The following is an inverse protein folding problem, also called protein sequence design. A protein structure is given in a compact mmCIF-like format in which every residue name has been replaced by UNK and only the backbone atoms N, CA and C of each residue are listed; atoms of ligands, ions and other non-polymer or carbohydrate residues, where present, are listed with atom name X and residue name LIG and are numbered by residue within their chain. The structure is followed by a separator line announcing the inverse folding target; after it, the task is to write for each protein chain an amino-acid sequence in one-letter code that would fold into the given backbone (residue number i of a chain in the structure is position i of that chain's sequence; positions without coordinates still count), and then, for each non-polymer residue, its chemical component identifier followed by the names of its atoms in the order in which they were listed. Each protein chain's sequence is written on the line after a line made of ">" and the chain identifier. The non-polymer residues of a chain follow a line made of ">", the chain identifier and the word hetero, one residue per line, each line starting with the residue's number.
data_IF_798929493245
#
_entry.id   IF_798929493245
#
_cell.length_a   1.000
_cell.length_b   1.000
_cell.length_c   1.000
_cell.angle_alpha   90.00
_cell.angle_beta   90.00
_cell.angle_gamma   90.00
#
_symmetry.space_group_name_H-M   'P 1'
#
loop_
_entity.id
_entity.type
_entity.pdbx_description
1 polymer ?
#
# COMPACT_ATOMS: atom_id res chain seq x y z
N UNK A 1 14.87 -2.59 -33.33
CA UNK A 1 13.76 -2.96 -31.51
C UNK A 1 13.83 -1.12 -31.32
N UNK A 2 12.20 -1.00 -31.09
CA UNK A 2 11.79 0.54 -30.81
C UNK A 2 12.44 0.60 -29.69
N UNK A 3 12.58 1.87 -29.31
CA UNK A 3 12.92 2.34 -28.15
C UNK A 3 11.52 2.50 -27.46
N UNK A 4 11.52 1.90 -26.39
CA UNK A 4 10.21 2.06 -25.58
C UNK A 4 9.54 3.07 -24.65
N UNK A 5 10.90 4.40 -25.14
CA UNK A 5 10.14 5.15 -24.38
C UNK A 5 10.04 6.46 -25.47
N UNK A 6 9.97 6.45 -26.82
CA UNK A 6 8.99 7.27 -27.65
C UNK A 6 7.72 7.16 -27.37
N UNK A 7 6.99 8.02 -26.49
CA UNK A 7 5.59 7.33 -26.90
C UNK A 7 5.05 8.78 -28.40
N UNK A 8 4.07 7.48 -29.02
CA UNK A 8 3.75 7.84 -30.61
C UNK A 8 3.26 9.74 -30.52
N UNK A 9 3.57 10.39 -31.42
CA UNK A 9 3.55 11.32 -32.28
C UNK A 9 1.83 11.36 -31.74
N UNK A 10 1.20 10.43 -32.16
CA UNK A 10 -0.41 10.18 -31.80
C UNK A 10 -1.03 10.53 -30.34
N UNK A 11 -0.55 10.01 -29.46
CA UNK A 11 -0.38 10.21 -27.95
C UNK A 11 0.10 11.17 -27.68
N UNK A 12 0.95 12.31 -28.05
CA UNK A 12 1.71 13.48 -27.74
C UNK A 12 0.49 14.80 -28.08
N UNK A 13 -0.08 14.16 -28.99
CA UNK A 13 -1.24 15.00 -30.17
C UNK A 13 -2.22 15.24 -29.40
N UNK A 14 -2.96 13.51 -28.82
CA UNK A 14 -4.01 13.85 -27.79
C UNK A 14 -3.80 14.62 -26.68
N UNK A 15 -2.05 14.11 -25.49
CA UNK A 15 -2.67 14.93 -24.60
C UNK A 15 -2.51 16.53 -24.49
N UNK A 16 -1.87 17.17 -25.52
CA UNK A 16 -1.95 18.63 -25.78
C UNK A 16 -3.66 19.11 -26.78
N UNK A 17 -4.26 18.74 -27.13
CA UNK A 17 -5.72 18.56 -27.78
C UNK A 17 -6.51 18.79 -26.29
N UNK A 18 -6.28 17.58 -25.17
CA UNK A 18 -6.63 17.63 -23.88
C UNK A 18 -6.46 18.62 -23.44
N UNK A 19 -5.58 19.00 -22.90
CA UNK A 19 -5.06 20.20 -22.26
C UNK A 19 -5.70 21.63 -22.69
N UNK A 20 -5.33 21.45 -24.05
CA UNK A 20 -6.38 23.21 -24.67
C UNK A 20 -7.75 22.62 -24.55
N UNK A 21 -8.59 21.74 -24.28
CA UNK A 21 -10.11 21.65 -24.06
C UNK A 21 -10.17 21.44 -22.33
N UNK A 22 -9.03 21.42 -21.48
CA UNK A 22 -9.63 21.88 -20.44
C UNK A 22 -9.52 23.17 -19.94
N UNK A 23 -9.23 24.26 -20.99
CA UNK A 23 -8.90 25.37 -20.54
C UNK A 23 -7.88 26.17 -19.94
N UNK A 24 -7.92 27.39 -19.71
CA UNK A 24 -7.03 28.02 -19.28
C UNK A 24 -7.26 27.90 -17.57
N UNK A 25 -8.36 28.29 -17.29
CA UNK A 25 -8.84 27.81 -15.97
C UNK A 25 -9.06 26.92 -14.80
N UNK A 26 -8.83 25.51 -15.41
CA UNK A 26 -8.37 24.32 -15.37
C UNK A 26 -7.07 24.14 -15.15
N UNK A 27 -6.42 24.57 -16.57
CA UNK A 27 -5.02 24.44 -16.00
C UNK A 27 -4.20 24.96 -15.32
N UNK A 28 -4.40 26.38 -15.25
CA UNK A 28 -4.17 27.24 -14.20
C UNK A 28 -4.27 26.55 -12.91
N UNK A 29 -5.35 25.71 -12.64
CA UNK A 29 -5.53 25.09 -10.73
C UNK A 29 -4.76 24.20 -10.99
N UNK A 30 -4.37 23.31 -11.92
CA UNK A 30 -3.55 22.14 -12.39
C UNK A 30 -2.28 22.32 -11.51
N UNK A 31 -1.59 23.78 -12.67
CA UNK A 31 -0.37 24.06 -12.50
C UNK A 31 -0.25 24.21 -10.90
N UNK A 32 -1.18 25.24 -10.20
CA UNK A 32 -1.10 25.62 -8.91
C UNK A 32 -0.40 24.45 -7.82
N UNK A 33 0.91 24.40 -7.43
CA UNK A 33 1.08 23.28 -6.37
C UNK A 33 -0.05 23.27 -5.23
N UNK A 34 -0.47 24.17 -4.59
CA UNK A 34 -1.37 24.54 -3.47
C UNK A 34 -3.10 23.81 -3.70
N UNK A 35 -3.11 23.50 -4.54
CA UNK A 35 -4.40 22.56 -5.44
C UNK A 35 -4.18 21.61 -5.04
N UNK A 36 -5.03 20.72 -4.90
CA UNK A 36 -5.24 19.24 -4.98
C UNK A 36 -5.77 18.37 -6.00
N UNK A 37 -7.51 18.85 -6.04
CA UNK A 37 -8.53 18.33 -6.66
C UNK A 37 -9.39 20.19 -7.41
N UNK A 38 -9.54 19.54 -8.20
CA UNK A 38 -10.20 20.41 -9.35
C UNK A 38 -11.48 20.04 -9.50
N UNK A 39 -13.23 20.23 -9.57
CA UNK A 39 -14.59 19.66 -9.25
C UNK A 39 -15.34 20.49 -10.59
N UNK A 40 -16.29 19.63 -11.29
CA UNK A 40 -17.19 20.56 -11.96
C UNK A 40 -18.07 20.41 -11.10
N UNK A 41 -19.29 21.16 -10.77
CA UNK A 41 -20.74 20.20 -10.64
C UNK A 41 -21.36 20.24 -11.36
N UNK A 42 -22.97 20.07 -11.68
CA UNK A 42 -24.03 19.70 -12.58
C UNK A 42 -24.39 21.43 -12.68
N UNK A 43 -23.79 22.60 -11.30
CA UNK A 43 -24.46 23.78 -12.10
C UNK A 43 -23.47 24.88 -13.22
N UNK A 44 -22.55 23.97 -13.12
CA UNK A 44 -21.32 24.13 -14.18
C UNK A 44 -19.91 24.75 -13.89
N UNK A 45 -20.81 25.16 -11.73
CA UNK A 45 -19.41 25.58 -11.06
C UNK A 45 -18.17 25.05 -10.99
N UNK A 46 -17.30 25.58 -11.24
CA UNK A 46 -15.96 24.77 -10.58
C UNK A 46 -15.05 25.18 -9.66
N UNK A 47 -15.23 24.27 -8.53
CA UNK A 47 -13.98 24.11 -7.22
C UNK A 47 -13.24 23.15 -7.17
N UNK A 48 -12.79 23.80 -6.17
CA UNK A 48 -10.95 23.53 -6.18
C UNK A 48 -10.83 22.50 -4.03
N UNK A 49 -10.19 21.83 -3.85
CA UNK A 49 -9.85 21.39 -3.13
C UNK A 49 -8.29 22.42 -2.89
N UNK A 50 -7.76 22.85 -1.68
CA UNK A 50 -6.26 23.64 -1.32
C UNK A 50 -6.02 22.63 -0.39
N UNK A 51 -4.51 22.48 -0.25
CA UNK A 51 -3.86 21.79 0.67
C UNK A 51 -3.92 22.76 2.37
N UNK A 52 -4.16 24.08 2.10
CA UNK A 52 -4.36 24.88 3.23
C UNK A 52 -5.45 24.78 4.14
N UNK A 53 -6.74 25.29 2.67
CA UNK A 53 -8.12 25.93 2.77
C UNK A 53 -8.91 24.77 2.90
N UNK A 54 -8.57 23.69 2.25
CA UNK A 54 -9.78 22.87 1.96
C UNK A 54 -10.40 23.12 0.61
N UNK A 55 -11.92 22.85 0.46
CA UNK A 55 -12.98 22.97 -0.51
C UNK A 55 -13.45 24.19 -0.47
N UNK A 56 -13.53 25.16 -1.84
CA UNK A 56 -13.71 26.17 -1.93
C UNK A 56 -14.31 26.43 -3.53
N UNK A 57 -14.96 27.32 -3.51
CA UNK A 57 -15.99 27.64 -4.76
C UNK A 57 -15.26 28.62 -5.62
N UNK A 58 -15.13 28.41 -6.38
CA UNK A 58 -14.46 29.54 -7.62
C UNK A 58 -15.64 30.28 -8.34
N UNK A 59 -14.92 31.49 -8.94
CA UNK A 59 -16.17 32.43 -9.83
C UNK A 59 -15.78 31.80 -10.87
N UNK A 60 -15.10 30.31 -11.71
CA UNK A 60 -15.23 29.88 -12.76
C UNK A 60 -16.25 29.48 -13.20
N UNK A 61 -17.30 29.35 -14.03
CA UNK A 61 -18.06 28.66 -14.33
C UNK A 61 -18.01 28.09 -15.98
N UNK A 62 -18.08 26.44 -16.52
CA UNK A 62 -18.22 25.94 -17.47
C UNK A 62 -19.74 25.69 -17.93
N UNK A 63 -19.99 25.61 -19.60
CA UNK A 63 -21.00 25.25 -20.16
C UNK A 63 -20.89 23.84 -19.75
N UNK A 64 -22.57 23.51 -20.06
CA UNK A 64 -22.67 22.13 -19.98
C UNK A 64 -21.94 21.51 -20.63
N UNK A 65 -21.95 21.79 -22.19
CA UNK A 65 -21.28 21.41 -23.46
C UNK A 65 -19.62 21.02 -23.28
N UNK A 66 -19.42 22.22 -22.81
CA UNK A 66 -17.65 22.17 -22.20
C UNK A 66 -16.92 21.12 -21.39
N UNK A 67 -17.81 20.55 -20.39
CA UNK A 67 -18.19 19.65 -19.73
C UNK A 67 -18.23 18.76 -19.73
N UNK A 68 -19.19 18.34 -21.07
CA UNK A 68 -19.22 17.20 -21.42
C UNK A 68 -18.38 16.75 -22.73
N UNK A 69 -17.87 18.36 -23.81
CA UNK A 69 -16.50 17.63 -24.87
C UNK A 69 -15.02 17.53 -24.04
N UNK A 70 -14.89 17.80 -22.16
CA UNK A 70 -14.26 17.39 -21.74
C UNK A 70 -13.82 15.94 -21.39
N UNK A 71 -15.30 15.81 -20.94
CA UNK A 71 -15.43 14.40 -20.50
C UNK A 71 -15.17 13.55 -21.86
N UNK A 72 -15.97 13.64 -22.61
CA UNK A 72 -15.67 12.87 -23.84
C UNK A 72 -14.13 12.67 -24.27
N UNK A 73 -13.02 13.79 -24.69
CA UNK A 73 -12.27 13.79 -24.67
C UNK A 73 -11.20 13.09 -24.19
N UNK A 74 -11.59 12.86 -22.58
CA UNK A 74 -10.51 11.98 -21.38
C UNK A 74 -11.26 10.43 -21.74
N UNK A 75 -12.14 10.09 -22.28
CA UNK A 75 -12.91 9.00 -22.59
C UNK A 75 -12.27 8.47 -24.01
N UNK A 76 -12.14 9.30 -24.59
CA UNK A 76 -11.24 9.07 -26.04
C UNK A 76 -9.90 8.61 -26.10
N UNK A 77 -9.30 9.36 -25.20
CA UNK A 77 -7.93 9.27 -24.77
C UNK A 77 -7.39 8.11 -24.06
N UNK A 78 -8.28 7.16 -23.72
CA UNK A 78 -8.42 6.11 -22.73
C UNK A 78 -9.10 5.00 -23.24
N UNK A 79 -9.35 5.28 -24.45
CA UNK A 79 -10.22 4.41 -25.35
C UNK A 79 -11.71 3.84 -24.82
N UNK A 80 -11.78 4.59 -24.07
CA UNK A 80 -13.36 4.25 -23.33
C UNK A 80 -14.23 4.79 -24.37
N UNK A 81 -15.37 4.51 -24.13
CA UNK A 81 -16.86 5.35 -24.86
C UNK A 81 -17.64 5.77 -23.63
N UNK A 82 -18.10 7.00 -23.78
CA UNK A 82 -18.82 7.61 -22.39
C UNK A 82 -20.36 7.91 -23.41
N UNK A 83 -21.32 7.20 -22.98
CA UNK A 83 -22.51 7.53 -23.52
C UNK A 83 -23.73 7.45 -22.43
N UNK A 84 -25.27 8.10 -22.77
CA UNK A 84 -26.41 7.40 -22.01
C UNK A 84 -26.44 6.47 -21.36
N UNK A 85 -25.54 5.13 -22.31
CA UNK A 85 -25.69 4.20 -21.39
C UNK A 85 -24.47 3.65 -20.86
N UNK A 86 -23.42 4.19 -20.89
CA UNK A 86 -22.55 4.21 -20.41
C UNK A 86 -22.09 5.39 -20.05
N UNK A 87 -22.58 6.30 -18.81
CA UNK A 87 -22.40 7.69 -18.53
C UNK A 87 -21.15 8.06 -17.60
N UNK A 88 -20.44 6.95 -17.52
CA UNK A 88 -19.09 7.20 -16.56
C UNK A 88 -17.89 6.79 -17.22
N UNK A 89 -16.81 7.90 -16.57
CA UNK A 89 -15.60 7.51 -17.25
C UNK A 89 -14.48 7.52 -16.32
N UNK A 90 -13.71 6.28 -15.79
CA UNK A 90 -12.43 6.87 -15.18
C UNK A 90 -10.99 7.00 -15.55
N UNK A 91 -10.19 7.89 -15.87
CA UNK A 91 -8.88 8.07 -16.15
C UNK A 91 -7.77 8.40 -15.43
N UNK A 92 -6.40 8.31 -16.24
CA UNK A 92 -5.62 8.86 -15.95
C UNK A 92 -5.55 10.21 -17.02
N UNK A 93 -5.34 11.14 -16.96
CA UNK A 93 -4.69 12.57 -17.67
C UNK A 93 -3.29 12.19 -17.97
N UNK A 94 -2.97 12.22 -19.81
CA UNK A 94 -1.73 12.11 -19.61
C UNK A 94 -0.70 13.14 -19.13
N UNK A 95 0.69 12.93 -19.48
CA UNK A 95 1.50 13.47 -19.18
C UNK A 95 1.54 13.39 -17.72
N UNK A 96 0.62 14.25 -17.03
CA UNK A 96 0.79 14.58 -15.62
C UNK A 96 0.28 13.61 -14.81
N UNK A 97 -0.42 12.19 -15.00
CA UNK A 97 -1.39 11.57 -14.01
C UNK A 97 -2.33 11.78 -13.05
N UNK A 98 -2.47 13.14 -13.70
CA UNK A 98 -3.99 13.14 -12.64
C UNK A 98 -5.19 12.54 -12.92
N UNK A 99 -5.65 11.49 -11.59
CA UNK A 99 -6.66 11.06 -12.09
C UNK A 99 -8.30 11.71 -11.93
N UNK A 100 -8.92 11.47 -13.10
CA UNK A 100 -10.16 12.18 -13.90
C UNK A 100 -11.14 11.01 -13.18
N UNK A 101 -12.32 11.86 -13.00
CA UNK A 101 -13.73 10.97 -12.73
C UNK A 101 -14.58 11.69 -13.55
N UNK A 102 -15.72 11.63 -14.72
CA UNK A 102 -16.23 12.01 -15.70
C UNK A 102 -17.73 11.22 -15.64
N UNK A 103 -18.62 11.66 -15.06
CA UNK A 103 -19.85 11.34 -15.40
C UNK A 103 -21.07 12.72 -16.18
N UNK A 104 -21.65 11.88 -17.20
CA UNK A 104 -22.98 12.19 -17.97
C UNK A 104 -24.14 11.78 -17.65
N UNK A 105 -25.09 13.28 -18.08
CA UNK A 105 -26.57 12.53 -17.84
C UNK A 105 -26.94 10.82 -18.33
N UNK A 106 -27.73 10.20 -17.85
CA UNK A 106 -28.86 10.71 -16.96
C UNK A 106 -28.29 10.23 -15.45
N UNK A 107 -27.03 9.74 -15.33
CA UNK A 107 -26.97 9.62 -14.06
C UNK A 107 -26.15 11.05 -13.06
N UNK A 108 -26.42 11.98 -13.60
CA UNK A 108 -26.12 13.37 -13.29
C UNK A 108 -27.43 14.26 -14.03
N UNK A 109 -27.76 15.51 -13.05
CA UNK A 109 -28.44 16.21 -13.84
C UNK A 109 -27.83 17.20 -15.41
N UNK A 110 -26.68 17.28 -14.78
CA UNK A 110 -25.36 17.68 -15.99
C UNK A 110 -23.94 17.31 -16.14
N UNK A 111 -23.58 17.54 -17.14
CA UNK A 111 -21.86 17.15 -17.18
C UNK A 111 -21.05 17.09 -15.57
N UNK A 112 -20.67 16.48 -14.65
CA UNK A 112 -19.65 16.48 -13.97
C UNK A 112 -18.32 15.72 -13.80
N UNK A 113 -17.57 16.29 -13.40
CA UNK A 113 -16.29 16.13 -13.22
C UNK A 113 -15.31 16.00 -11.91
N UNK A 114 -14.54 15.11 -11.46
CA UNK A 114 -13.54 15.68 -10.67
C UNK A 114 -11.80 15.32 -10.88
N UNK A 115 -11.20 16.06 -10.88
CA UNK A 115 -9.48 16.02 -11.23
C UNK A 115 -8.63 15.78 -10.05
N UNK A 116 -8.33 14.94 -9.87
CA UNK A 116 -7.40 14.91 -8.60
C UNK A 116 -6.10 14.66 -8.85
N UNK A 117 -5.23 15.66 -8.61
CA UNK A 117 -3.91 15.53 -8.66
C UNK A 117 -2.99 14.34 -8.18
N UNK A 118 -1.65 13.64 -8.12
CA UNK A 118 -0.73 13.13 -7.86
C UNK A 118 -0.31 13.83 -6.43
N UNK A 119 0.10 13.28 -5.69
CA UNK A 119 0.77 13.78 -4.35
C UNK A 119 2.49 14.31 -5.52
N UNK A 120 2.81 15.66 -5.21
CA UNK A 120 3.77 16.23 -5.34
C UNK A 120 5.06 16.18 -5.37
N UNK A 121 5.40 15.74 -3.77
CA UNK A 121 6.41 15.88 -2.96
C UNK A 121 6.18 14.26 -1.99
N UNK A 122 7.16 13.60 -2.09
CA UNK A 122 7.46 12.21 -0.69
C UNK A 122 7.53 13.35 0.13
N UNK A 123 7.08 13.39 1.34
CA UNK A 123 7.32 13.60 2.54
C UNK A 123 7.98 12.12 3.34
N UNK A 124 8.94 12.84 3.77
CA UNK A 124 9.80 12.01 4.98
C UNK A 124 9.12 11.47 6.44
N UNK A 125 9.55 10.79 7.23
CA UNK A 125 8.99 11.24 8.45
C UNK A 125 9.53 11.73 9.00
N UNK A 126 10.69 12.15 8.70
CA UNK A 126 11.07 14.15 9.35
C UNK A 126 10.54 15.00 9.61
N UNK A 127 9.39 15.20 7.81
CA UNK A 127 9.11 16.13 7.39
C UNK A 127 8.01 16.10 8.35
N UNK A 128 7.26 15.09 8.58
CA UNK A 128 5.99 14.93 9.63
C UNK A 128 6.35 15.02 10.69
N UNK A 129 7.59 14.82 11.48
CA UNK A 129 8.03 15.43 12.84
C UNK A 129 8.11 16.76 12.32
N UNK A 130 8.52 17.59 11.86
CA UNK A 130 8.92 18.78 11.78
C UNK A 130 7.72 19.83 11.60
N UNK A 131 6.78 18.99 10.70
CA UNK A 131 5.40 19.88 10.39
C UNK A 131 4.22 19.53 11.87
N UNK A 132 4.84 18.87 12.76
CA UNK A 132 3.93 18.29 14.32
C UNK A 132 3.23 17.42 13.86
N UNK A 133 3.18 16.86 12.95
CA UNK A 133 1.89 15.61 12.74
C UNK A 133 2.23 14.24 13.09
N UNK A 134 3.29 13.98 13.80
CA UNK A 134 3.64 13.17 14.51
C UNK A 134 4.73 13.52 15.43
N UNK A 135 5.59 12.42 16.65
CA UNK A 135 6.43 12.88 17.11
C UNK A 135 7.30 12.45 16.94
N UNK A 136 9.10 12.19 17.54
CA UNK A 136 9.93 11.80 16.49
C UNK A 136 9.56 10.19 17.39
N UNK A 137 9.55 9.59 18.41
CA UNK A 137 8.98 8.63 18.50
C UNK A 137 8.22 7.63 18.12
N UNK A 138 7.20 8.16 17.66
CA UNK A 138 6.07 7.51 16.34
C UNK A 138 6.69 7.50 15.02
N UNK A 139 7.54 8.39 14.56
CA UNK A 139 8.51 8.04 13.58
C UNK A 139 9.76 6.99 13.70
N UNK A 140 10.04 7.04 14.87
CA UNK A 140 11.10 5.75 14.66
C UNK A 140 10.43 4.61 15.04
N UNK A 141 9.12 4.27 15.93
CA UNK A 141 8.71 3.03 15.54
C UNK A 141 8.22 2.86 14.21
N UNK A 142 7.72 3.48 13.53
CA UNK A 142 7.17 3.29 11.70
C UNK A 142 8.76 2.89 11.35
N UNK A 143 10.24 3.69 11.80
CA UNK A 143 10.74 3.16 11.13
C UNK A 143 11.35 1.47 11.76
N UNK A 144 11.56 1.48 12.44
CA UNK A 144 11.42 0.17 12.93
C UNK A 144 10.47 -0.72 12.35
N UNK A 145 9.50 -0.60 12.59
CA UNK A 145 8.89 -1.30 11.88
C UNK A 145 8.96 -1.69 10.14
N UNK A 146 9.24 -0.65 9.65
CA UNK A 146 9.80 -1.12 8.24
C UNK A 146 11.17 -1.77 8.03
N UNK A 147 12.06 -1.18 8.94
CA UNK A 147 13.07 -2.54 8.95
C UNK A 147 12.99 -3.94 9.51
N UNK A 148 11.81 -3.92 10.77
CA UNK A 148 11.50 -5.56 10.80
C UNK A 148 10.68 -6.27 10.08
N UNK A 149 10.36 -5.67 9.01
CA UNK A 149 9.37 -6.40 7.60
C UNK A 149 7.97 -6.49 8.81
N UNK A 150 7.33 -5.64 9.49
CA UNK A 150 6.23 -5.35 10.04
C UNK A 150 5.30 -4.77 9.01
N UNK A 151 4.30 -5.63 8.76
CA UNK A 151 2.96 -5.16 7.89
C UNK A 151 2.29 -4.35 8.73
N UNK A 152 1.93 -2.82 7.60
CA UNK A 152 1.74 -1.80 8.28
C UNK A 152 -0.06 -1.67 7.62
N UNK A 153 -0.74 -1.39 8.77
CA UNK A 153 -1.79 -0.79 8.01
C UNK A 153 -2.53 0.93 8.38
N UNK A 154 -2.15 1.85 7.10
CA UNK A 154 -2.73 2.70 7.43
C UNK A 154 -3.72 3.59 7.68
N UNK A 155 -4.44 4.05 8.33
CA UNK A 155 -6.17 4.18 8.32
C UNK A 155 -6.45 5.69 8.32
N UNK A 156 -7.51 5.79 8.54
CA UNK A 156 -8.02 7.48 8.30
C UNK A 156 -9.03 7.76 7.47
N UNK A 157 -9.52 8.97 7.61
CA UNK A 157 -11.01 9.15 6.44
C UNK A 157 -10.67 9.83 5.56
N UNK A 158 -11.32 10.46 4.22
CA UNK A 158 -10.79 10.74 3.13
C UNK A 158 -9.94 12.15 3.74
N UNK A 159 -8.80 12.28 2.80
CA UNK A 159 -7.93 13.46 2.45
C UNK A 159 -7.04 13.80 3.54
N UNK A 160 -7.08 12.65 4.73
CA UNK A 160 -6.37 12.63 6.20
C UNK A 160 -5.19 12.81 5.48
N UNK A 161 -4.70 11.95 4.21
CA UNK A 161 -2.99 12.23 4.34
C UNK A 161 -2.64 10.26 4.30
N UNK A 162 -3.79 9.41 4.15
CA UNK A 162 -2.92 8.21 4.42
C UNK A 162 -1.98 7.56 2.83
N UNK A 163 -2.53 8.12 1.76
CA UNK A 163 -1.64 7.80 0.72
C UNK A 163 -0.08 8.63 0.68
N UNK A 164 -0.18 9.64 1.42
CA UNK A 164 0.74 10.47 1.56
C UNK A 164 1.98 9.89 2.38
N UNK A 165 1.12 9.76 4.07
CA UNK A 165 1.84 8.43 4.89
C UNK A 165 2.83 7.24 3.99
N UNK A 166 1.89 6.70 3.02
CA UNK A 166 2.20 5.54 2.50
C UNK A 166 3.40 5.17 2.17
N UNK A 167 3.59 6.60 0.81
CA UNK A 167 4.54 7.07 0.46
C UNK A 167 5.77 7.50 0.92
N UNK A 168 5.61 8.01 2.51
CA UNK A 168 6.85 8.23 3.36
C UNK A 168 7.55 6.95 3.59
N UNK A 169 6.44 5.72 3.99
CA UNK A 169 7.03 4.21 4.09
C UNK A 169 7.79 3.79 2.83
N UNK A 170 7.35 4.03 2.39
CA UNK A 170 7.72 3.33 0.84
C UNK A 170 9.01 4.00 0.47
N UNK A 171 9.45 5.29 0.93
CA UNK A 171 10.68 5.88 0.52
C UNK A 171 11.31 5.00 1.99
N UNK A 172 11.26 5.02 3.16
CA UNK A 172 11.69 4.14 4.21
C UNK A 172 12.23 2.55 3.23
N UNK A 173 11.30 1.84 2.83
CA UNK A 173 11.48 0.59 2.24
C UNK A 173 12.39 0.88 1.04
N UNK A 174 12.23 1.74 0.33
CA UNK A 174 13.50 1.84 -1.14
C UNK A 174 15.01 1.95 -0.50
N UNK A 175 15.08 1.96 0.97
CA UNK A 175 16.83 2.23 1.35
C UNK A 175 16.65 0.83 1.64
N UNK A 176 16.16 -0.33 1.32
CA UNK A 176 16.23 -1.63 1.49
C UNK A 176 16.60 -2.09 0.16
N UNK A 177 17.30 -3.23 -0.19
CA UNK A 177 17.32 -4.53 -0.74
C UNK A 177 16.25 -5.09 -1.55
N UNK A 178 15.68 -5.06 -1.00
CA UNK A 178 13.98 -5.75 -1.34
C UNK A 178 13.25 -5.79 -2.32
N UNK A 179 12.78 -6.81 -2.98
CA UNK A 179 12.30 -6.93 -4.26
C UNK A 179 10.89 -6.57 -3.96
N UNK A 180 10.17 -5.27 -4.44
CA UNK A 180 8.92 -4.45 -4.23
C UNK A 180 8.15 -4.65 -5.62
N UNK A 181 6.83 -4.96 -5.05
CA UNK A 181 5.39 -5.38 -5.68
C UNK A 181 4.78 -4.26 -5.07
N UNK A 182 4.65 -3.20 -5.70
CA UNK A 182 3.47 -2.64 -5.73
C UNK A 182 1.89 -2.87 -6.62
N UNK A 183 0.83 -2.58 -5.59
CA UNK A 183 -0.59 -2.70 -6.39
C UNK A 183 -1.24 -1.86 -6.09
N UNK A 184 -1.96 -1.46 -7.08
CA UNK A 184 -2.96 -0.19 -7.06
C UNK A 184 -4.02 -0.11 -8.14
N UNK A 185 -5.22 0.43 -7.41
CA UNK A 185 -6.18 0.75 -8.72
C UNK A 185 -6.27 1.97 -9.38
N UNK A 186 -5.50 3.22 -8.79
CA UNK A 186 -5.03 4.14 -9.71
C UNK A 186 -3.79 4.43 -9.32
N UNK A 187 -2.67 4.85 -9.55
CA UNK A 187 -1.45 5.50 -9.76
C UNK A 187 -1.41 6.38 -8.63
N UNK A 188 -1.19 5.87 -7.48
CA UNK A 188 -0.81 7.13 -6.12
C UNK A 188 0.62 6.85 -5.46
N UNK A 189 1.07 5.77 -5.37
CA UNK A 189 2.04 5.29 -4.50
C UNK A 189 3.41 5.46 -5.56
N UNK A 190 4.09 6.23 -4.53
CA UNK A 190 5.61 6.87 -4.91
C UNK A 190 6.90 5.56 -4.36
N UNK A 191 7.14 5.05 -5.17
CA UNK A 191 8.05 4.09 -4.18
C UNK A 191 9.58 4.29 -5.74
N UNK A 192 10.74 4.32 -5.07
CA UNK A 192 11.47 4.22 -5.84
C UNK A 192 12.88 3.18 -5.17
N UNK A 193 12.62 1.86 -5.05
CA UNK A 193 13.04 0.91 -4.20
C UNK A 193 13.47 0.72 -6.24
N UNK A 194 15.02 0.16 -5.72
CA UNK A 194 15.82 -0.37 -7.20
C UNK A 194 15.00 -1.76 -8.17
N UNK A 195 14.30 -2.37 -7.53
CA UNK A 195 14.11 -3.72 -7.64
C UNK A 195 12.22 -3.58 -7.57
N UNK A 196 11.70 -2.61 -8.07
CA UNK A 196 10.38 -2.36 -8.36
C UNK A 196 9.32 -2.71 -9.37
N UNK A 197 8.26 -3.64 -9.58
CA UNK A 197 7.47 -3.80 -10.01
C UNK A 197 5.87 -3.19 -9.39
N UNK A 198 5.57 -2.03 -10.33
CA UNK A 198 4.16 -1.58 -10.47
C UNK A 198 2.78 -2.16 -11.24
N UNK A 199 2.18 -2.65 -10.44
CA UNK A 199 0.86 -3.46 -11.26
C UNK A 199 -0.41 -2.17 -10.69
N UNK A 200 -1.33 -2.33 -11.60
CA UNK A 200 -2.36 -1.47 -11.73
C UNK A 200 -3.49 -2.35 -12.30
N UNK A 201 -5.31 -2.03 -11.36
CA UNK A 201 -5.66 -2.92 -12.47
C UNK A 201 -6.30 -2.12 -13.27
N UNK A 202 -7.42 -2.77 -14.13
CA UNK A 202 -8.20 -2.71 -15.33
C UNK A 202 -9.59 -2.64 -15.60
N UNK A 203 -10.24 -2.36 -14.88
CA UNK A 203 -11.99 -2.40 -15.30
C UNK A 203 -12.05 -3.45 -16.38
N UNK A 204 -12.85 -4.55 -16.34
CA UNK A 204 -13.41 -5.72 -16.72
C UNK A 204 -12.03 -6.75 -17.60
N UNK A 205 -10.49 -6.44 -17.17
CA UNK A 205 -9.53 -7.03 -17.41
C UNK A 205 -8.53 -7.96 -16.27
N UNK A 206 -8.82 -7.61 -15.08
CA UNK A 206 -7.85 -7.53 -14.16
C UNK A 206 -8.17 -7.18 -13.15
N UNK A 207 -8.54 -7.81 -11.78
CA UNK A 207 -9.25 -7.36 -10.42
C UNK A 207 -7.69 -7.43 -9.64
N UNK A 208 -7.81 -6.87 -8.01
CA UNK A 208 -6.97 -6.50 -7.64
C UNK A 208 -6.99 -7.96 -6.86
N UNK A 209 -7.57 -8.86 -6.23
CA UNK A 209 -7.24 -9.96 -6.19
C UNK A 209 -6.16 -10.72 -6.90
N UNK A 210 -6.47 -10.52 -8.22
CA UNK A 210 -6.22 -11.35 -9.11
C UNK A 210 -4.44 -10.88 -9.49
N UNK A 211 -4.06 -9.54 -9.29
CA UNK A 211 -3.30 -8.72 -9.26
C UNK A 211 -2.04 -9.73 -7.91
N UNK A 212 -2.88 -9.58 -6.47
CA UNK A 212 -2.09 -9.83 -5.83
C UNK A 212 -1.65 -11.65 -5.34
N UNK A 213 -2.37 -12.51 -6.00
CA UNK A 213 -2.09 -13.87 -6.31
C UNK A 213 -1.06 -13.67 -7.34
N UNK A 214 -1.23 -12.69 -8.63
CA UNK A 214 -0.39 -12.78 -9.47
C UNK A 214 1.40 -12.12 -9.24
N UNK A 215 1.21 -11.72 -8.14
CA UNK A 215 2.38 -10.94 -7.45
C UNK A 215 3.06 -12.34 -6.84
N UNK A 216 2.58 -13.35 -6.12
CA UNK A 216 3.22 -14.28 -5.41
C UNK A 216 4.13 -15.36 -6.57
N UNK A 217 3.82 -15.15 -7.32
CA UNK A 217 4.90 -15.56 -8.61
C UNK A 217 5.98 -14.66 -9.44
N UNK A 218 5.91 -13.70 -8.81
CA UNK A 218 7.31 -12.92 -9.27
C UNK A 218 8.28 -12.38 -8.52
N UNK A 219 7.94 -13.14 -7.42
CA UNK A 219 9.01 -13.91 -6.32
C UNK A 219 9.11 -11.54 -5.06
N UNK A 220 8.41 -11.66 -4.61
CA UNK A 220 8.17 -10.28 -3.98
C UNK A 220 9.12 -10.43 -2.41
N UNK A 221 9.45 -9.72 -2.26
CA UNK A 221 9.94 -9.67 -1.01
C UNK A 221 9.36 -8.61 0.14
N UNK A 222 8.20 -7.43 -0.70
CA UNK A 222 7.38 -6.95 0.01
C UNK A 222 6.48 -6.81 -1.10
N UNK A 223 4.76 -6.49 -0.33
CA UNK A 223 3.81 -6.16 -1.69
C UNK A 223 2.95 -5.16 -0.84
N UNK A 224 3.42 -3.74 -1.08
CA UNK A 224 2.14 -2.41 -0.72
C UNK A 224 1.11 -2.54 -1.81
N UNK A 225 -0.03 -1.93 -0.95
CA UNK A 225 -1.32 -2.08 -1.57
C UNK A 225 -1.99 -0.58 -1.34
N UNK A 226 -2.07 -0.11 -2.47
CA UNK A 226 -2.86 1.43 -2.35
C UNK A 226 -3.96 1.50 -1.47
N UNK A 227 -4.95 0.81 -1.48
CA UNK A 227 -5.94 0.94 -0.82
C UNK A 227 -7.19 -0.52 -0.71
N UNK A 228 -7.22 -1.28 0.38
CA UNK A 228 -8.51 -2.31 0.96
C UNK A 228 -9.46 -1.96 0.69
N UNK A 229 -10.19 -2.22 -0.46
CA UNK A 229 -11.61 -1.47 -0.04
C UNK A 229 -12.47 -2.95 -0.48
N UNK A 230 -12.53 -3.82 -0.73
CA UNK A 230 -13.19 -5.42 -1.05
C UNK A 230 -12.63 -6.49 -0.44
N UNK A 231 -13.14 -7.48 -1.53
CA UNK A 231 -12.49 -9.26 -0.84
C UNK A 231 -11.42 -9.42 -1.38
N UNK A 232 -10.59 -8.68 -1.84
CA UNK A 232 -8.77 -8.88 -2.05
C UNK A 232 -8.05 -8.59 -0.75
N UNK A 233 -8.71 -7.94 0.32
CA UNK A 233 -8.52 -7.81 1.78
C UNK A 233 -7.95 -9.42 2.05
N UNK A 234 -8.47 -10.49 1.88
CA UNK A 234 -8.44 -11.93 2.21
C UNK A 234 -6.96 -12.73 1.67
N UNK A 235 -6.89 -11.93 0.42
CA UNK A 235 -5.79 -12.58 -0.67
C UNK A 235 -4.54 -11.83 0.14
N UNK A 236 -4.65 -10.71 0.29
CA UNK A 236 -3.64 -9.69 0.79
C UNK A 236 -3.05 -10.38 2.57
N UNK A 237 -4.11 -10.81 3.06
CA UNK A 237 -3.67 -11.20 4.43
C UNK A 237 -2.91 -12.96 4.14
N UNK A 238 -3.79 -13.28 2.89
CA UNK A 238 -2.59 -14.70 2.92
C UNK A 238 -1.34 -14.34 2.47
N UNK A 239 -1.06 -13.77 1.47
CA UNK A 239 0.28 -12.95 0.97
C UNK A 239 1.43 -12.09 2.14
N UNK A 240 0.41 -11.21 2.97
CA UNK A 240 1.31 -11.19 4.32
C UNK A 240 1.92 -12.14 4.95
N UNK A 241 0.85 -13.17 5.57
CA UNK A 241 1.10 -13.80 6.41
C UNK A 241 1.64 -15.49 6.29
N UNK A 242 2.01 -15.40 4.47
CA UNK A 242 2.54 -16.74 4.03
C UNK A 242 3.54 -16.52 3.43
N UNK A 243 4.60 -15.39 4.23
CA UNK A 243 6.15 -15.37 3.92
C UNK A 243 6.23 -14.01 2.91
N UNK A 244 5.55 -13.34 2.83
CA UNK A 244 5.61 -11.97 2.03
C UNK A 244 5.15 -10.37 3.16
N UNK A 245 6.10 -10.47 4.03
CA UNK A 245 5.92 -9.83 5.55
C UNK A 245 6.66 -8.07 4.86
N UNK A 246 6.20 -7.04 5.93
CA UNK A 246 6.59 -5.90 5.15
C UNK A 246 5.92 -5.05 4.28
N UNK A 247 4.08 -5.74 3.95
CA UNK A 247 3.41 -5.29 3.08
C UNK A 247 2.96 -4.17 3.97
N UNK A 248 2.56 -2.67 3.45
CA UNK A 248 2.09 -1.09 3.53
C UNK A 248 0.83 -1.65 2.71
N UNK A 249 -0.16 -0.90 3.64
CA UNK A 249 -1.78 -0.62 3.11
C UNK A 249 -2.27 0.55 3.25
N UNK A 250 -3.55 1.05 2.81
CA UNK A 250 -4.80 1.67 3.43
C UNK A 250 -6.19 1.14 3.39
N UNK A 251 -6.44 1.68 4.60
CA UNK A 251 -7.87 1.49 4.82
C UNK A 251 -8.55 2.82 5.22
N UNK A 252 -9.81 3.00 5.04
CA UNK A 252 -10.65 4.17 5.61
C UNK A 252 -11.19 3.32 7.06
N UNK A 253 -10.49 3.61 8.03
CA UNK A 253 -11.09 4.12 9.85
C UNK A 253 -10.94 4.62 10.23
N UNK A 254 -11.41 5.22 11.42
CA UNK A 254 -11.03 6.32 12.49
C UNK A 254 -10.37 6.39 13.63
N UNK A 255 -9.95 4.60 13.63
CA UNK A 255 -9.52 4.10 15.06
C UNK A 255 -8.19 2.82 14.86
N UNK A 256 -7.73 2.02 15.17
CA UNK A 256 -6.97 1.06 15.13
C UNK A 256 -7.62 -0.18 15.32
N UNK A 257 -8.64 -0.20 16.35
CA UNK A 257 -9.69 -1.38 16.40
C UNK A 257 -10.73 -1.02 15.18
N UNK A 258 -10.85 0.23 14.62
CA UNK A 258 -11.93 0.39 13.51
C UNK A 258 -11.35 0.02 11.95
N UNK A 259 -10.15 -0.54 12.32
CA UNK A 259 -9.50 -0.74 11.18
C UNK A 259 -9.27 -2.25 10.60
N UNK A 260 -9.21 -2.58 11.59
CA UNK A 260 -9.19 -4.17 11.92
C UNK A 260 -10.45 -5.04 11.83
N UNK A 261 -11.86 -3.67 12.33
CA UNK A 261 -13.16 -4.48 11.92
C UNK A 261 -13.40 -4.29 10.47
N UNK A 262 -12.74 -3.17 10.35
CA UNK A 262 -12.65 -2.78 8.35
C UNK A 262 -13.04 -4.09 7.37
N UNK A 263 -11.61 -4.32 8.26
CA UNK A 263 -10.64 -5.58 6.99
C UNK A 263 -11.80 -6.80 7.87
N UNK A 264 -12.13 -7.19 8.73
CA UNK A 264 -13.54 -8.50 8.84
C UNK A 264 -14.36 -7.94 8.04
N UNK A 265 -15.03 -6.85 7.82
CA UNK A 265 -16.55 -6.44 6.81
C UNK A 265 -16.33 -6.86 5.46
N UNK A 266 -14.67 -6.31 4.75
CA UNK A 266 -14.37 -6.54 3.68
C UNK A 266 -14.16 -8.21 3.19
N UNK A 267 -13.62 -8.53 4.15
CA UNK A 267 -13.24 -10.06 3.88
C UNK A 267 -14.65 -11.36 4.22
N UNK A 268 -15.67 -10.20 4.67
CA UNK A 268 -17.03 -11.20 4.76
C UNK A 268 -17.73 -10.76 3.24
N UNK A 269 -16.99 -10.37 2.23
CA UNK A 269 -17.18 -10.06 0.49
C UNK A 269 -17.33 -11.34 0.13
N UNK A 270 -16.00 -11.93 0.26
CA UNK A 270 -15.44 -13.14 0.30
C UNK A 270 -15.82 -14.54 0.68
N UNK A 271 -15.77 -14.33 1.88
CA UNK A 271 -16.00 -15.80 2.95
C UNK A 271 -17.49 -15.40 4.02
N UNK A 272 -18.10 -16.61 4.37
CA UNK A 272 -19.18 -16.12 5.10
C UNK A 272 -18.06 -16.29 6.86
N UNK A 273 -17.09 -16.98 7.25
CA UNK A 273 -16.15 -16.79 8.81
C UNK A 273 -14.94 -16.49 8.16
N UNK A 274 -15.26 -14.85 9.10
CA UNK A 274 -14.26 -14.61 9.20
C UNK A 274 -12.84 -14.77 9.86
N UNK A 275 -11.76 -15.18 9.01
CA UNK A 275 -10.28 -15.57 10.10
C UNK A 275 -9.93 -14.65 10.84
N UNK A 276 -10.45 -14.79 12.22
CA UNK A 276 -10.15 -13.20 12.89
C UNK A 276 -8.21 -13.06 13.70
N UNK A 277 -8.61 -14.44 13.79
CA UNK A 277 -7.02 -14.86 14.27
C UNK A 277 -5.77 -14.70 12.90
N UNK A 278 -6.16 -14.77 11.51
CA UNK A 278 -5.31 -14.21 10.55
C UNK A 278 -5.31 -12.74 10.58
N UNK A 279 -6.53 -12.10 10.78
CA UNK A 279 -5.81 -10.83 10.67
C UNK A 279 -4.88 -10.36 11.79
N UNK A 280 -5.07 -10.78 13.17
CA UNK A 280 -4.50 -10.91 14.16
C UNK A 280 -3.11 -10.79 14.17
N UNK A 281 -2.91 -11.63 13.44
CA UNK A 281 -1.71 -12.62 13.47
C UNK A 281 -0.48 -11.52 12.61
N UNK A 282 -1.49 -11.52 10.99
CA UNK A 282 -0.76 -10.84 10.19
C UNK A 282 -0.50 -9.01 10.28
N UNK A 283 -1.33 -8.51 10.92
CA UNK A 283 -1.60 -6.84 11.46
C UNK A 283 -0.54 -6.70 12.05
N UNK A 284 0.43 -6.54 12.02
CA UNK A 284 1.25 -5.71 13.52
C UNK A 284 1.73 -4.27 13.60
N UNK A 285 0.73 -3.47 12.90
CA UNK A 285 0.76 -1.57 13.30
C UNK A 285 0.30 -1.38 12.25
N UNK A 286 -0.90 -0.57 13.04
CA UNK A 286 -1.53 0.26 12.53
C UNK A 286 -1.58 1.67 13.12
N UNK A 287 -1.56 2.18 11.68
CA UNK A 287 -0.89 3.89 11.86
C UNK A 287 -2.78 5.03 11.29
N UNK A 288 -3.52 5.83 12.30
CA UNK A 288 -3.96 6.43 12.28
C UNK A 288 -4.21 8.15 12.08
N UNK A 289 -4.59 8.32 10.83
CA UNK A 289 -4.59 9.50 10.66
C UNK A 289 -5.86 10.08 10.84
N UNK A 290 -5.45 11.36 11.58
CA UNK A 290 -6.73 12.43 11.60
C UNK A 290 -6.66 13.43 11.36
N UNK A 291 -7.57 14.51 11.55
CA UNK A 291 -7.49 15.73 10.84
C UNK A 291 -7.49 16.12 9.10
N UNK A 292 -7.43 17.27 8.76
CA UNK A 292 -6.92 17.81 7.07
C UNK A 292 -6.35 19.22 7.43
N UNK A 293 -5.44 19.44 6.20
CA UNK A 293 -4.55 20.47 6.45
C UNK A 293 -3.95 20.35 7.31
N UNK A 294 -3.57 21.75 8.08
CA UNK A 294 -3.11 22.13 9.24
C UNK A 294 -3.78 21.40 10.80
N UNK A 295 -4.85 20.83 11.06
CA UNK A 295 -5.22 19.92 11.75
C UNK A 295 -4.95 18.39 11.79
N UNK A 296 -4.20 17.49 10.32
CA UNK A 296 -3.58 16.65 10.25
C UNK A 296 -2.50 16.06 11.36
N UNK A 297 -3.01 15.04 11.99
CA UNK A 297 -1.93 14.15 12.85
C UNK A 297 -2.04 12.91 13.12
N UNK A 298 -1.22 11.80 13.49
CA UNK A 298 -1.20 10.56 13.50
C UNK A 298 -1.68 10.72 14.46
N UNK A 299 -2.81 10.46 14.73
CA UNK A 299 -3.48 10.25 15.99
C UNK A 299 -3.44 8.60 16.78
N UNK A 300 -3.15 7.79 16.54
CA UNK A 300 -2.98 6.42 16.88
C UNK A 300 -1.94 5.83 16.15
N UNK A 301 -1.49 5.25 16.66
CA UNK A 301 0.02 4.53 16.42
C UNK A 301 -0.11 3.09 17.30
N UNK A 302 -0.28 2.27 16.84
CA UNK A 302 -0.83 0.79 17.76
C UNK A 302 -0.06 -0.46 17.42
N UNK A 303 0.43 -1.07 18.20
CA UNK A 303 1.04 -2.47 17.73
C UNK A 303 -0.38 -3.52 18.00
N UNK A 304 -0.77 -4.71 17.23
CA UNK A 304 -1.68 -5.58 17.08
C UNK A 304 -0.98 -6.90 17.75
N UNK A 305 -1.85 -7.00 19.36
CA UNK A 305 -0.45 -8.18 19.83
C UNK A 305 -1.79 -9.75 19.57
N UNK A 306 -2.81 -9.33 19.26
CA UNK A 306 -3.43 -10.92 18.99
C UNK A 306 -5.13 -10.62 19.31
N UNK A 307 -5.38 -11.68 19.79
CA UNK A 307 -7.05 -11.76 20.25
C UNK A 307 -7.24 -11.82 21.69
N UNK A 308 -7.48 -11.33 22.45
CA UNK A 308 -7.79 -11.49 23.87
C UNK A 308 -8.81 -12.69 24.07
N UNK A 309 -9.15 -13.18 25.30
CA UNK A 309 -10.02 -14.34 25.45
C UNK A 309 -11.54 -13.92 25.12
N UNK A 310 -11.68 -12.42 25.26
CA UNK A 310 -12.96 -12.11 24.39
C UNK A 310 -13.42 -12.51 23.09
N UNK A 311 -12.48 -12.86 22.32
CA UNK A 311 -12.14 -12.88 21.22
C UNK A 311 -12.20 -11.47 20.30
N UNK A 312 -11.55 -10.69 21.21
CA UNK A 312 -11.79 -8.95 20.90
C UNK A 312 -10.30 -8.55 20.45
N UNK A 313 -9.62 -8.07 19.65
CA UNK A 313 -8.31 -7.27 19.32
C UNK A 313 -7.94 -6.60 20.58
N UNK A 314 -6.60 -7.11 20.96
CA UNK A 314 -5.70 -6.51 21.46
C UNK A 314 -4.22 -5.40 21.15
N UNK A 315 -4.79 -3.81 21.36
CA UNK A 315 -4.10 -3.46 20.55
C UNK A 315 -3.45 -2.19 21.76
N UNK A 316 -2.20 -2.36 21.46
CA UNK A 316 -1.43 -1.28 22.78
C UNK A 316 -0.19 -0.39 22.08
N UNK A 317 -0.34 1.07 22.91
CA UNK A 317 0.36 2.19 21.49
C UNK A 317 1.63 1.75 21.20
N UNK A 318 2.52 2.09 19.92
CA UNK A 318 3.67 1.45 19.51
C UNK A 318 4.85 2.89 20.25
N UNK A 319 4.20 3.13 20.94
CA UNK A 319 4.98 4.44 21.58
C UNK A 319 5.90 4.36 22.84
N UNK A 320 5.12 3.35 23.14
CA UNK A 320 5.71 2.87 24.59
C UNK A 320 6.77 1.71 24.51
N UNK A 321 8.02 1.92 24.24
CA UNK A 321 8.89 0.69 24.81
C UNK A 321 8.11 -0.23 25.72
N UNK A 322 8.10 -2.01 25.40
CA UNK A 322 7.62 -2.94 26.98
C UNK A 322 8.52 -2.65 27.73
N UNK A 323 7.91 -2.25 28.95
CA UNK A 323 8.82 -2.38 29.83
C UNK A 323 8.89 -3.89 30.11
N UNK A 324 10.24 -4.22 29.69
CA UNK A 324 11.34 -5.27 30.40
C UNK A 324 10.42 -5.18 31.73
N UNK A 325 9.79 -5.90 32.26
CA UNK A 325 9.18 -6.19 33.56
C UNK A 325 10.85 -7.24 33.84
N UNK A 326 11.40 -6.85 34.71
CA UNK A 326 12.58 -6.97 35.02
C UNK A 326 12.23 -8.05 36.17
N UNK A 327 11.91 -9.55 36.44
CA UNK A 327 11.51 -10.29 37.59
C UNK A 327 11.88 -9.33 39.34
N UNK A 328 11.03 -9.03 39.85
CA UNK A 328 11.13 -8.46 40.82
C UNK A 328 12.40 -9.25 42.10
N UNK A 329 13.30 -9.77 41.85
CA UNK A 329 13.93 -10.45 42.90
C UNK A 329 13.95 -9.79 44.07
N UNK A 330 13.13 -10.53 45.55
CA UNK A 330 12.80 -10.27 46.28
C UNK A 330 14.31 -10.44 47.20
N UNK A 331 14.90 -9.32 47.50
CA UNK A 331 15.56 -8.68 48.31
C UNK A 331 15.19 -9.34 49.99
N UNK A 332 15.59 -10.67 50.24
CA UNK A 332 15.91 -11.14 51.03
C UNK A 332 17.13 -10.52 52.05
N UNK A 333 16.96 -9.55 53.09
CA UNK A 333 18.05 -9.49 53.64
C UNK A 333 18.79 -10.57 54.65
N UNK A 334 19.94 -11.04 54.38
CA UNK A 334 20.31 -11.72 55.25
C UNK A 334 21.65 -11.55 55.60
N UNK A 335 21.80 -10.26 56.92
CA UNK A 335 23.08 -9.93 57.43
C UNK A 335 24.00 -11.59 57.60
N UNK A 336 25.29 -11.53 57.01
CA UNK A 336 26.62 -12.55 57.60
C UNK A 336 27.42 -12.25 57.47
N UNK A 337 28.37 -12.30 58.53
CA UNK A 337 29.63 -11.72 59.05
C UNK A 337 30.32 -12.28 58.33
N UNK A 338 31.22 -11.70 58.18
CA UNK A 338 32.59 -11.58 57.65
C UNK A 338 33.76 -12.72 57.91
N UNK A 339 34.00 -13.69 57.35
CA UNK A 339 35.14 -14.34 58.07
C UNK A 339 36.16 -14.57 56.19
N UNK A 340 37.19 -13.59 56.68
CA UNK A 340 38.68 -13.81 55.81
C UNK A 340 39.20 -15.14 55.85
N UNK A 341 39.90 -16.14 54.65
CA UNK A 341 40.65 -16.94 54.24
C UNK A 341 41.37 -16.78 53.25
N UNK A 342 42.91 -16.77 52.92
CA UNK A 342 43.43 -16.25 51.69
C UNK A 342 44.07 -16.99 50.72
N UNK A 343 43.77 -17.01 49.53
CA UNK A 343 44.23 -17.45 48.32
C UNK A 343 45.30 -18.39 48.45
N UNK A 344 45.60 -19.46 47.73
CA UNK A 344 46.78 -20.03 46.94
C UNK A 344 47.08 -20.06 45.05
N UNK A 345 48.23 -19.38 45.45
CA UNK A 345 49.12 -19.28 44.21
C UNK A 345 48.76 -20.46 43.04
N UNK A 346 49.22 -19.88 41.50
CA UNK A 346 48.90 -20.99 39.99
C UNK A 346 49.89 -22.07 40.42
N UNK A 347 49.83 -23.31 39.52
CA UNK A 347 50.61 -24.23 38.91
C UNK A 347 50.11 -24.68 37.91
N UNK A 348 51.14 -24.46 36.60
CA UNK A 348 51.60 -25.06 35.16
C UNK A 348 50.93 -26.42 35.06
N UNK A 349 50.19 -26.42 33.65
CA UNK A 349 50.68 -27.05 32.46
C UNK A 349 50.50 -28.07 32.47
N UNK A 350 49.16 -28.61 31.43
CA UNK A 350 49.75 -29.53 30.59
C UNK A 350 49.34 -29.90 29.19
N UNK A 351 49.51 -29.86 28.45
CA UNK A 351 49.23 -29.99 26.72
C UNK A 351 48.14 -31.43 26.85
N UNK A 352 47.53 -31.76 25.83
CA UNK A 352 46.69 -32.48 25.70
C UNK A 352 46.23 -32.21 23.69
N UNK A 353 46.44 -33.26 23.06
CA UNK A 353 46.25 -33.25 21.56
C UNK A 353 45.11 -33.32 21.73
N UNK A 354 44.69 -32.22 20.27
CA UNK A 354 43.48 -32.93 19.30
C UNK A 354 44.37 -33.84 18.63
N UNK A 355 42.54 -34.92 18.41
CA UNK A 355 42.74 -35.88 17.34
C UNK A 355 41.83 -35.52 16.52
N UNK A 356 41.84 -35.58 14.88
CA UNK A 356 41.12 -35.02 13.92
C UNK A 356 40.14 -36.41 14.07
N UNK A 357 38.89 -35.71 13.43
CA UNK A 357 37.45 -36.63 12.88
C UNK A 357 37.67 -37.32 11.54
N UNK A 358 37.29 -38.42 11.34
CA UNK A 358 37.28 -38.91 10.52
C UNK A 358 36.21 -38.55 9.23
N UNK A 359 36.32 -38.37 8.44
CA UNK A 359 35.31 -37.95 7.46
C UNK A 359 33.38 -39.26 6.66
N UNK A 360 32.87 -37.84 6.19
CA UNK A 360 31.67 -38.55 6.70
C UNK A 360 31.41 -39.66 5.21
N UNK A 361 30.49 -40.83 5.50
CA UNK A 361 30.11 -42.16 4.09
C UNK A 361 29.89 -40.64 3.10
N UNK A 362 29.69 -41.76 2.10
CA UNK A 362 28.97 -41.09 0.59
C UNK A 362 27.41 -41.65 0.49
N UNK A 363 26.59 -40.96 -0.18
CA UNK A 363 25.06 -41.09 -0.79
C UNK A 363 25.00 -41.71 -1.40
N UNK A 364 24.07 -43.04 -1.17
CA UNK A 364 23.71 -43.93 -2.17
C UNK A 364 23.34 -43.68 -3.24
N UNK A 365 23.64 -43.86 -4.20
CA UNK A 365 23.17 -43.50 -5.82
C UNK A 365 21.58 -43.62 -6.25
N UNK A 366 21.23 -43.22 -6.99
CA UNK A 366 19.53 -43.45 -8.04
C UNK A 366 20.31 -44.72 -8.81
N UNK A 367 19.00 -45.12 -9.05
CA UNK A 367 18.85 -46.67 -10.28
C UNK A 367 18.72 -45.77 -11.62
N UNK A 368 19.29 -46.15 -12.42
CA UNK A 368 18.41 -45.62 -14.28
C UNK A 368 17.23 -46.66 -14.12
N UNK A 369 16.06 -46.05 -14.96
CA UNK A 369 15.53 -47.28 -15.48
C UNK A 369 15.44 -47.00 -16.77
N UNK A 370 15.83 -47.46 -18.11
CA UNK A 370 15.23 -46.95 -19.25
C UNK A 370 14.07 -47.85 -19.48
N UNK A 371 13.22 -47.04 -20.08
CA UNK A 371 12.11 -47.11 -21.35
C UNK A 371 11.61 -46.54 -22.10
N UNK A 372 11.93 -46.31 -23.74
CA UNK A 372 11.38 -46.34 -24.64
C UNK A 372 9.52 -46.65 -25.17
N UNK A 373 9.80 -45.83 -25.93
CA UNK A 373 8.32 -45.95 -26.97
C UNK A 373 7.15 -46.12 -26.88
N UNK A 374 6.45 -45.01 -27.31
CA UNK A 374 5.52 -45.65 -28.17
C UNK A 374 4.29 -44.43 -28.49
N UNK A 375 4.17 -44.37 -29.95
CA UNK A 375 3.38 -43.33 -30.60
C UNK A 375 2.00 -43.93 -30.66
N UNK A 376 0.97 -43.18 -30.27
CA UNK A 376 -0.27 -43.39 -30.89
C UNK A 376 -0.78 -42.20 -31.47
N UNK A 377 -0.96 -42.03 -32.78
CA UNK A 377 -2.26 -41.31 -33.19
C UNK A 377 -3.88 -41.21 -32.72
N UNK A 378 -4.74 -40.62 -32.57
CA UNK A 378 -5.72 -40.42 -32.66
C UNK A 378 -6.17 -38.75 -32.51
N UNK A 379 -6.62 -38.60 -34.22
CA UNK A 379 -7.64 -37.84 -34.72
C UNK A 379 -8.88 -37.18 -33.58
N UNK A 380 -9.04 -36.04 -34.48
CA UNK A 380 -10.34 -35.63 -34.22
C UNK A 380 -11.81 -36.61 -35.18
N UNK A 381 -12.58 -35.72 -34.23
CA UNK A 381 -13.64 -35.51 -35.26
C UNK A 381 -14.55 -34.01 -35.06
N UNK A 382 -15.15 -33.84 -36.14
CA UNK A 382 -15.42 -32.06 -36.58
C UNK A 382 -16.73 -32.74 -36.11
N UNK A 383 -17.49 -31.99 -35.89
CA UNK A 383 -19.00 -32.09 -36.33
C UNK A 383 -19.93 -30.85 -35.97
N UNK A 384 -20.11 -30.32 -36.94
CA UNK A 384 -20.92 -29.64 -37.50
C UNK A 384 -22.32 -29.12 -36.74
N UNK A 385 -22.86 -28.24 -36.41
CA UNK A 385 -23.95 -27.57 -36.77
C UNK A 385 -24.30 -26.06 -35.58
#
# INVERSE_FOLDING_TARGET
>A
MANPHQKSEAVLRGARMLRTALGSAIAGFLEDPTIVEVMLNPDGRLWIDRLSDGLNATDEVLSAADGERIIRLVAHHVGAEVHSGAPRVSAELPETGERFEGLLPPVVAAPAFAIRKPAVAVFTLDDYVAAGIMTSGQAEALRTAVAERRNILVAGGTSTGKTTLTNALLAEIAKTSDRVIVIEDTRELQCTAPNLVAMRTKDGVITLSELVRSSLRLRPDRIPIGEVRGAEALDLLKAWGTGHPGGVGTIHAGTAVGALRRLEQLIQEAVVTVPRALIAETINLVAVLSGRGASRRLAELAHIEGLGPDGDYRVTPATQSPEVELPCSSVHSASAVISRRPLPSPSSASHSRRQPMPPAPPCPGKPRSSRSCSRSKARSPRLSR
#
